data_IF_716013542134
#
_entry.id   IF_716013542134
#
_cell.length_a   1.000
_cell.length_b   1.000
_cell.length_c   1.000
_cell.angle_alpha   90.00
_cell.angle_beta   90.00
_cell.angle_gamma   90.00
#
_symmetry.space_group_name_H-M   'P 1'
#
loop_
_entity.id
_entity.type
_entity.pdbx_description
1 polymer ?
#
# COMPACT_ATOMS: atom_id res chain seq x y z
N UNK A 1 -8.22 57.27 73.18
CA UNK A 1 -9.25 56.97 72.35
C UNK A 1 -8.85 57.24 71.27
N UNK A 2 -8.51 56.43 70.41
CA UNK A 2 -7.85 56.07 69.25
C UNK A 2 -8.79 54.84 68.30
N UNK A 3 -9.58 55.41 67.50
CA UNK A 3 -10.81 54.37 66.85
C UNK A 3 -9.96 53.87 65.70
N UNK A 4 -10.03 52.81 65.46
CA UNK A 4 -9.47 51.72 64.59
C UNK A 4 -10.36 51.94 63.17
N UNK A 5 -9.83 52.56 62.28
CA UNK A 5 -10.25 52.03 60.96
C UNK A 5 -10.31 51.33 60.13
N UNK A 6 -11.77 50.55 60.20
CA UNK A 6 -12.01 49.57 59.49
C UNK A 6 -11.73 49.86 57.87
N UNK A 7 -11.03 49.45 57.41
CA UNK A 7 -10.69 49.29 55.76
C UNK A 7 -11.69 48.39 55.15
N UNK A 8 -12.66 48.48 54.53
CA UNK A 8 -13.45 47.61 53.90
C UNK A 8 -12.42 47.16 52.72
N UNK A 9 -12.75 45.77 52.39
CA UNK A 9 -12.22 44.54 51.65
C UNK A 9 -12.21 45.06 50.21
N UNK A 10 -11.28 45.34 49.27
CA UNK A 10 -11.19 46.10 48.15
C UNK A 10 -11.71 45.17 46.99
N UNK A 11 -12.92 45.38 46.28
CA UNK A 11 -13.49 44.82 45.32
C UNK A 11 -12.76 44.14 44.29
N UNK A 12 -12.28 43.34 44.18
CA UNK A 12 -11.74 42.29 43.03
C UNK A 12 -12.09 42.86 41.99
N UNK A 13 -11.96 43.34 41.11
CA UNK A 13 -12.54 43.49 39.73
C UNK A 13 -11.23 43.34 38.93
N UNK A 14 -11.84 42.91 37.76
CA UNK A 14 -11.38 42.17 36.62
C UNK A 14 -11.61 42.60 35.15
N UNK A 15 -10.80 42.57 33.87
CA UNK A 15 -12.02 42.58 32.89
C UNK A 15 -12.58 41.36 32.95
N UNK A 16 -13.61 41.53 31.86
CA UNK A 16 -14.47 40.46 31.40
C UNK A 16 -14.61 40.57 29.59
N UNK A 17 -14.49 39.84 28.81
CA UNK A 17 -14.16 39.68 27.30
C UNK A 17 -15.46 38.62 26.94
N UNK A 18 -16.41 39.12 25.80
CA UNK A 18 -17.49 38.12 25.66
C UNK A 18 -17.31 38.11 24.11
N UNK A 19 -16.94 37.04 23.60
CA UNK A 19 -16.59 36.98 22.56
C UNK A 19 -17.51 35.75 21.57
N UNK A 20 -18.31 35.74 20.35
CA UNK A 20 -19.18 35.20 19.35
C UNK A 20 -17.69 34.82 18.31
N UNK A 21 -18.11 33.37 17.93
CA UNK A 21 -17.02 33.07 16.60
C UNK A 21 -17.93 32.02 15.75
N UNK A 22 -17.62 32.87 14.67
CA UNK A 22 -18.82 31.63 13.29
C UNK A 22 -17.97 30.27 13.27
N UNK A 23 -17.86 29.22 12.52
CA UNK A 23 -18.09 28.02 11.58
C UNK A 23 -16.90 28.47 10.59
N UNK A 24 -16.47 29.48 10.03
CA UNK A 24 -15.46 30.04 9.40
C UNK A 24 -14.13 30.73 10.05
N UNK A 25 -14.26 31.08 11.24
CA UNK A 25 -13.73 31.44 12.40
C UNK A 25 -13.22 33.38 12.83
N UNK A 26 -14.49 33.70 11.96
CA UNK A 26 -14.34 35.00 12.33
C UNK A 26 -15.22 35.84 13.19
N UNK A 27 -14.58 36.03 14.43
CA UNK A 27 -14.92 36.63 15.68
C UNK A 27 -15.22 37.64 15.78
N UNK A 28 -16.23 37.94 16.52
CA UNK A 28 -16.75 39.58 17.36
C UNK A 28 -16.85 39.82 18.85
N UNK A 29 -16.09 40.01 19.48
CA UNK A 29 -16.23 40.40 20.85
C UNK A 29 -15.85 41.67 21.73
N UNK A 30 -16.88 41.95 22.79
CA UNK A 30 -16.92 43.30 23.83
C UNK A 30 -16.36 42.34 24.86
N UNK A 31 -15.51 43.53 25.28
CA UNK A 31 -14.39 43.89 26.17
C UNK A 31 -15.06 44.67 27.51
N UNK A 32 -15.37 44.29 28.66
CA UNK A 32 -15.64 45.32 29.39
C UNK A 32 -14.87 45.61 30.45
N UNK A 33 -13.75 46.68 30.63
CA UNK A 33 -12.71 46.80 31.86
C UNK A 33 -13.02 47.36 33.31
N UNK A 34 -12.48 46.88 34.25
CA UNK A 34 -12.76 46.56 35.38
C UNK A 34 -14.10 46.25 36.49
N UNK A 35 -14.60 45.15 35.73
CA UNK A 35 -15.70 44.54 36.06
C UNK A 35 -15.91 44.21 37.49
N UNK A 36 -16.36 44.41 38.86
CA UNK A 36 -16.31 43.51 39.82
C UNK A 36 -17.15 41.77 39.31
N UNK A 37 -16.63 41.06 40.21
CA UNK A 37 -17.67 39.70 40.21
C UNK A 37 -19.10 39.55 40.08
N UNK A 38 -19.48 39.90 41.14
CA UNK A 38 -20.56 40.13 40.82
C UNK A 38 -21.62 40.74 39.55
N UNK A 39 -20.48 41.59 39.17
CA UNK A 39 -21.50 42.51 37.56
C UNK A 39 -21.34 41.31 36.49
N UNK A 40 -19.94 40.86 36.25
CA UNK A 40 -19.53 39.82 35.67
C UNK A 40 -20.59 38.20 35.57
N UNK A 41 -21.16 38.20 37.12
CA UNK A 41 -21.68 36.97 37.13
C UNK A 41 -23.22 37.08 36.21
N UNK A 42 -23.88 38.61 36.58
CA UNK A 42 -25.02 39.45 36.38
C UNK A 42 -25.17 39.22 34.39
N UNK A 43 -23.81 39.31 34.02
CA UNK A 43 -23.76 39.95 32.75
C UNK A 43 -23.71 38.74 31.88
N UNK A 44 -22.83 37.55 32.41
CA UNK A 44 -22.94 36.42 31.83
C UNK A 44 -23.68 35.41 31.91
N UNK A 45 -24.94 35.64 33.26
CA UNK A 45 -26.43 35.06 33.39
C UNK A 45 -27.23 35.75 32.08
N UNK A 46 -27.47 36.71 32.25
CA UNK A 46 -28.03 37.35 30.62
C UNK A 46 -27.43 36.53 29.95
N UNK A 47 -26.37 36.53 29.42
CA UNK A 47 -26.14 35.76 28.30
C UNK A 47 -26.43 34.32 27.92
N UNK A 48 -26.24 33.60 29.19
CA UNK A 48 -26.69 32.30 29.10
C UNK A 48 -28.39 32.29 29.06
N UNK A 49 -29.21 33.25 29.56
CA UNK A 49 -30.26 33.18 29.78
C UNK A 49 -31.52 33.59 27.83
N UNK A 50 -30.40 34.20 26.88
CA UNK A 50 -31.15 34.12 25.67
C UNK A 50 -30.61 33.06 24.46
N UNK A 51 -29.94 31.87 24.87
CA UNK A 51 -29.72 30.68 24.12
C UNK A 51 -30.83 30.05 24.53
N UNK A 52 -32.01 29.53 23.76
CA UNK A 52 -32.90 29.09 24.50
C UNK A 52 -32.67 27.40 23.64
N UNK A 53 -33.12 26.95 24.61
CA UNK A 53 -33.24 25.09 25.15
C UNK A 53 -32.03 24.04 24.49
N UNK A 54 -31.60 24.86 24.11
CA UNK A 54 -30.20 23.98 23.31
C UNK A 54 -29.06 24.26 24.32
N UNK A 55 -28.41 23.24 25.42
CA UNK A 55 -27.42 23.16 25.99
C UNK A 55 -26.25 23.46 25.14
N UNK A 56 -26.15 24.53 24.33
CA UNK A 56 -24.84 24.90 24.11
C UNK A 56 -23.86 25.07 25.85
N UNK A 57 -23.05 24.13 25.26
CA UNK A 57 -21.86 24.03 26.51
C UNK A 57 -21.01 25.41 26.84
N UNK A 58 -21.48 26.15 27.89
CA UNK A 58 -20.67 27.34 28.32
C UNK A 58 -19.09 27.21 28.96
N UNK A 59 -17.75 27.14 27.80
CA UNK A 59 -17.06 27.14 28.28
C UNK A 59 -16.68 28.24 29.13
N UNK A 60 -16.33 28.37 30.34
CA UNK A 60 -15.94 29.32 31.09
C UNK A 60 -14.55 29.20 31.58
N UNK A 61 -13.65 29.38 30.78
CA UNK A 61 -11.72 29.86 31.40
C UNK A 61 -11.81 30.75 32.18
N UNK A 62 -12.28 30.36 33.62
CA UNK A 62 -11.79 31.16 34.26
C UNK A 62 -10.63 30.45 35.17
N UNK A 63 -9.20 30.99 34.60
CA UNK A 63 -7.87 30.57 35.19
C UNK A 63 -7.84 31.09 36.83
N UNK A 64 -8.89 30.26 37.90
CA UNK A 64 -8.79 30.37 38.93
C UNK A 64 -7.90 29.58 39.53
N UNK A 65 -6.76 29.74 39.90
CA UNK A 65 -5.71 29.64 40.71
C UNK A 65 -5.80 28.73 41.92
N UNK A 66 -6.65 27.97 42.14
CA UNK A 66 -7.14 27.18 43.06
C UNK A 66 -7.38 25.71 42.45
N UNK A 67 -6.76 24.80 42.74
CA UNK A 67 -7.54 23.55 42.28
C UNK A 67 -8.59 22.93 43.24
N UNK A 68 -9.78 23.44 43.31
CA UNK A 68 -10.61 22.36 44.10
C UNK A 68 -11.69 21.84 42.78
N UNK A 69 -11.43 20.57 42.47
CA UNK A 69 -12.20 19.24 42.22
C UNK A 69 -13.44 19.38 42.08
N UNK A 70 -14.18 20.42 41.01
CA UNK A 70 -15.72 19.91 40.17
C UNK A 70 -15.65 18.37 39.52
N UNK A 71 -15.88 17.29 39.39
CA UNK A 71 -15.78 16.70 38.63
C UNK A 71 -17.06 16.77 37.60
N UNK A 72 -16.67 16.80 36.48
CA UNK A 72 -17.59 17.29 35.32
C UNK A 72 -17.17 16.02 34.12
N UNK A 73 -17.14 14.95 34.27
CA UNK A 73 -16.96 13.76 33.08
C UNK A 73 -16.95 13.68 31.76
N UNK A 74 -15.90 14.89 31.35
CA UNK A 74 -15.62 14.66 29.98
C UNK A 74 -13.97 14.19 29.74
N UNK A 75 -13.04 14.66 31.03
CA UNK A 75 -11.71 14.09 30.68
C UNK A 75 -11.24 12.96 31.10
N UNK A 76 -12.11 12.11 31.64
CA UNK A 76 -11.95 10.66 32.29
C UNK A 76 -11.60 9.47 30.95
N UNK A 77 -11.95 9.97 29.67
CA UNK A 77 -11.94 9.24 28.88
C UNK A 77 -11.30 9.36 28.21
N UNK A 78 -10.15 10.78 27.48
CA UNK A 78 -8.70 10.80 26.85
C UNK A 78 -7.69 10.07 27.70
N UNK A 79 -7.24 9.98 28.53
CA UNK A 79 -6.45 8.96 29.16
C UNK A 79 -6.35 7.53 28.21
N UNK A 80 -7.56 6.68 28.40
CA UNK A 80 -8.25 5.39 27.62
C UNK A 80 -8.28 5.20 26.33
N UNK A 81 -8.24 6.74 25.55
CA UNK A 81 -8.19 6.45 24.05
C UNK A 81 -6.51 6.69 23.72
N UNK A 82 -5.67 7.71 24.66
CA UNK A 82 -4.44 7.64 24.03
C UNK A 82 -4.09 6.66 24.95
N UNK A 83 -4.45 5.61 25.22
CA UNK A 83 -3.53 4.29 25.54
C UNK A 83 -3.86 3.55 24.45
N UNK A 84 -5.49 3.44 23.93
CA UNK A 84 -5.98 2.56 22.55
C UNK A 84 -5.22 3.27 21.70
N UNK A 85 -4.80 4.55 21.27
CA UNK A 85 -3.94 4.87 20.01
C UNK A 85 -2.94 4.57 20.15
N UNK A 86 -2.36 5.05 21.16
CA UNK A 86 -0.75 4.36 21.30
C UNK A 86 -0.64 2.76 21.07
N UNK A 87 -1.37 2.08 21.43
CA UNK A 87 -1.61 0.74 21.34
C UNK A 87 -1.95 0.23 19.43
N UNK A 88 -2.29 1.10 19.27
CA UNK A 88 -2.91 0.90 17.58
C UNK A 88 -1.64 1.23 16.77
N UNK A 89 -1.19 2.70 16.94
CA UNK A 89 0.13 3.33 16.32
C UNK A 89 1.43 2.31 16.94
N UNK A 90 1.41 1.07 18.08
CA UNK A 90 2.69 0.39 18.16
C UNK A 90 2.54 -0.89 17.32
N UNK A 91 0.74 -1.25 17.03
CA UNK A 91 0.63 -2.47 16.05
C UNK A 91 1.20 -2.10 14.68
N UNK A 92 0.39 -0.68 13.88
CA UNK A 92 0.64 -0.06 13.20
C UNK A 92 2.44 -0.33 12.50
N UNK A 93 3.11 0.25 13.37
CA UNK A 93 5.13 0.39 13.48
C UNK A 93 4.92 -1.36 13.22
N UNK A 94 4.48 -1.96 13.57
CA UNK A 94 5.20 -3.68 13.33
C UNK A 94 4.38 -3.81 12.41
N UNK A 95 3.04 -3.78 11.46
CA UNK A 95 2.37 -3.90 10.80
C UNK A 95 3.61 -3.69 8.96
N UNK A 96 3.48 -2.35 9.32
CA UNK A 96 4.71 -1.43 8.15
C UNK A 96 5.64 -2.20 8.07
N UNK A 97 6.55 -2.69 9.42
CA UNK A 97 7.77 -3.59 9.63
C UNK A 97 7.90 -4.78 8.66
N UNK A 98 6.77 -5.54 8.93
CA UNK A 98 6.37 -6.68 8.14
C UNK A 98 5.97 -6.75 6.79
N UNK A 99 5.17 -5.66 6.58
CA UNK A 99 4.94 -5.32 4.55
C UNK A 99 6.61 -4.89 4.24
N UNK A 100 7.11 -3.80 5.06
CA UNK A 100 8.64 -3.61 4.20
C UNK A 100 9.46 -5.13 4.18
N UNK A 101 9.35 -6.04 4.85
CA UNK A 101 9.97 -7.59 4.94
C UNK A 101 9.57 -8.33 3.93
N UNK A 102 8.22 -8.62 3.61
CA UNK A 102 7.62 -9.31 2.87
C UNK A 102 7.85 -8.33 1.20
N UNK A 103 7.97 -7.03 1.06
CA UNK A 103 8.35 -6.30 -0.26
C UNK A 103 9.61 -6.65 -0.41
N UNK A 104 10.52 -6.69 0.49
CA UNK A 104 12.15 -7.50 0.45
C UNK A 104 12.12 -9.18 0.05
N UNK A 105 11.09 -9.91 0.31
CA UNK A 105 11.03 -10.89 -0.15
C UNK A 105 10.23 -11.12 -1.38
N UNK A 106 9.22 -10.09 -1.82
CA UNK A 106 9.17 -10.37 -3.19
C UNK A 106 9.93 -9.50 -4.41
N UNK A 107 10.92 -8.88 -4.14
CA UNK A 107 11.62 -8.28 -5.12
C UNK A 107 12.95 -9.31 -4.82
N UNK A 108 13.09 -10.11 -4.33
CA UNK A 108 14.28 -11.09 -4.22
C UNK A 108 13.73 -12.48 -4.84
N UNK A 109 12.17 -12.83 -4.64
CA UNK A 109 11.66 -13.81 -5.71
C UNK A 109 11.72 -13.22 -6.87
N UNK A 110 11.23 -12.54 -7.29
CA UNK A 110 11.56 -11.46 -8.76
C UNK A 110 12.37 -11.70 -9.41
N UNK A 111 13.66 -11.27 -8.88
CA UNK A 111 14.96 -11.67 -9.51
C UNK A 111 15.15 -13.23 -10.02
N UNK A 112 14.74 -13.63 -9.04
CA UNK A 112 14.99 -15.25 -9.05
C UNK A 112 13.90 -15.63 -10.34
N UNK A 113 13.17 -15.06 -10.46
CA UNK A 113 12.12 -15.62 -11.74
C UNK A 113 12.42 -15.11 -12.93
N UNK A 114 13.19 -13.98 -12.79
CA UNK A 114 14.13 -13.47 -14.09
C UNK A 114 14.93 -14.23 -14.44
N UNK A 115 15.79 -14.84 -13.65
CA UNK A 115 16.80 -15.80 -13.99
C UNK A 115 16.46 -17.07 -14.60
N UNK A 116 15.35 -17.83 -13.79
CA UNK A 116 14.87 -19.08 -14.02
C UNK A 116 14.49 -18.56 -16.08
N UNK A 117 13.52 -17.45 -15.80
CA UNK A 117 12.97 -17.15 -17.49
C UNK A 117 14.37 -17.09 -18.38
N UNK A 118 15.45 -16.23 -18.17
CA UNK A 118 16.55 -16.48 -19.01
C UNK A 118 17.15 -17.85 -19.22
N UNK A 119 16.93 -18.45 -18.25
CA UNK A 119 17.44 -20.20 -18.73
C UNK A 119 16.97 -20.66 -19.48
N UNK A 120 14.82 -20.60 -19.36
CA UNK A 120 14.17 -21.28 -20.30
C UNK A 120 14.43 -20.60 -21.17
N UNK A 121 14.40 -19.33 -21.81
CA UNK A 121 14.72 -18.74 -23.31
C UNK A 121 15.71 -19.10 -23.38
N UNK A 122 17.40 -19.12 -22.89
CA UNK A 122 18.24 -19.85 -23.47
C UNK A 122 17.90 -21.32 -23.74
N UNK A 123 17.74 -22.06 -23.19
CA UNK A 123 17.05 -23.70 -23.33
C UNK A 123 16.34 -23.85 -24.32
N UNK A 124 14.98 -22.86 -24.34
CA UNK A 124 14.24 -22.68 -26.08
C UNK A 124 15.00 -22.72 -27.10
N UNK A 125 16.06 -21.63 -27.00
CA UNK A 125 17.22 -21.27 -28.24
C UNK A 125 17.67 -22.48 -28.27
N UNK A 126 18.13 -23.55 -27.94
CA UNK A 126 18.89 -24.58 -27.62
C UNK A 126 18.50 -25.74 -28.16
N UNK A 127 17.55 -25.67 -27.82
CA UNK A 127 15.89 -26.96 -28.44
C UNK A 127 16.28 -26.32 -30.04
N UNK A 128 15.26 -25.08 -30.47
CA UNK A 128 15.61 -25.03 -31.72
C UNK A 128 16.86 -24.94 -32.47
N UNK A 129 17.53 -24.85 -32.57
CA UNK A 129 19.08 -25.23 -33.01
C UNK A 129 19.42 -26.48 -33.15
N UNK A 130 18.88 -27.14 -32.10
CA UNK A 130 19.53 -29.07 -31.98
C UNK A 130 18.54 -29.47 -33.10
N UNK A 131 16.91 -28.71 -32.58
CA UNK A 131 16.14 -29.44 -33.61
C UNK A 131 16.51 -29.04 -35.13
N UNK A 132 16.84 -27.90 -35.56
CA UNK A 132 16.89 -27.01 -36.53
C UNK A 132 17.94 -28.27 -37.16
N UNK A 133 18.91 -28.32 -36.22
CA UNK A 133 20.25 -29.31 -37.02
C UNK A 133 19.67 -30.83 -37.21
N UNK A 134 19.25 -31.56 -36.33
CA UNK A 134 18.97 -32.92 -36.04
C UNK A 134 17.77 -33.60 -36.89
N UNK A 135 16.63 -32.87 -36.71
CA UNK A 135 15.31 -33.08 -37.71
C UNK A 135 14.68 -31.95 -38.29
N UNK A 136 16.11 -31.39 -39.22
CA UNK A 136 15.16 -29.92 -40.06
C UNK A 136 15.03 -30.63 -41.55
N UNK A 137 14.12 -30.16 -42.20
CA UNK A 137 13.99 -30.37 -43.66
C UNK A 137 15.06 -31.11 -44.21
N UNK A 138 16.21 -29.95 -44.15
CA UNK A 138 17.05 -30.22 -45.01
C UNK A 138 18.05 -31.53 -44.71
N UNK A 139 18.64 -32.19 -43.38
CA UNK A 139 18.81 -33.29 -42.66
C UNK A 139 17.82 -34.55 -43.05
N UNK A 140 16.82 -34.50 -42.96
CA UNK A 140 15.86 -35.46 -43.12
C UNK A 140 15.65 -35.92 -44.73
N UNK A 141 15.50 -34.68 -45.59
CA UNK A 141 15.34 -34.73 -46.58
C UNK A 141 16.80 -35.71 -47.69
N UNK A 142 18.27 -35.20 -47.16
CA UNK A 142 18.99 -35.11 -47.49
C UNK A 142 19.57 -37.25 -47.27
N UNK A 143 19.16 -37.21 -45.93
CA UNK A 143 18.35 -38.83 -45.66
C UNK A 143 17.75 -39.94 -46.22
N UNK A 144 16.83 -39.13 -46.75
CA UNK A 144 15.59 -39.82 -47.63
C UNK A 144 15.66 -39.73 -49.29
N UNK A 145 16.99 -38.87 -49.43
CA UNK A 145 17.55 -38.92 -51.08
C UNK A 145 18.09 -39.93 -51.24
N UNK A 146 19.46 -40.04 -50.07
CA UNK A 146 20.40 -41.07 -49.87
C UNK A 146 19.53 -42.37 -49.84
N UNK A 147 18.45 -43.04 -49.00
CA UNK A 147 18.07 -43.74 -49.00
C UNK A 147 16.94 -44.38 -50.41
N UNK A 148 16.60 -43.30 -51.60
CA UNK A 148 15.72 -43.70 -52.06
C UNK A 148 16.89 -43.91 -53.31
N UNK A 149 18.02 -42.84 -53.77
CA UNK A 149 19.16 -43.49 -54.62
C UNK A 149 19.60 -44.78 -54.39
N UNK A 150 19.64 -45.16 -52.90
CA UNK A 150 20.15 -46.94 -53.31
C UNK A 150 19.56 -48.02 -53.06
N UNK A 151 17.96 -47.31 -53.06
CA UNK A 151 16.91 -48.27 -53.38
C UNK A 151 16.71 -48.56 -55.28
N UNK A 152 17.26 -47.54 -55.43
CA UNK A 152 17.25 -47.73 -56.98
C UNK A 152 17.94 -48.09 -57.69
N UNK A 153 19.80 -48.33 -57.18
CA UNK A 153 20.77 -48.72 -57.30
C UNK A 153 20.54 -50.12 -57.18
N UNK A 154 19.94 -50.91 -56.40
CA UNK A 154 19.47 -52.12 -55.92
C UNK A 154 18.17 -52.44 -56.95
N UNK A 155 17.96 -52.11 -56.87
CA UNK A 155 16.54 -51.98 -57.95
C UNK A 155 17.07 -52.86 -59.62
N UNK A 156 17.80 -51.55 -59.76
CA UNK A 156 18.45 -51.52 -61.38
C UNK A 156 19.62 -52.62 -61.06
N UNK A 157 20.34 -53.15 -60.20
CA UNK A 157 20.78 -54.32 -60.11
C UNK A 157 20.16 -55.51 -59.99
N UNK A 158 19.09 -55.45 -59.95
CA UNK A 158 18.26 -56.81 -59.51
C UNK A 158 16.98 -57.09 -61.18
N UNK A 159 17.10 -55.74 -62.01
CA UNK A 159 16.94 -55.91 -63.19
C UNK A 159 18.08 -56.37 -64.32
N UNK A 160 18.89 -56.02 -64.26
CA UNK A 160 19.98 -55.89 -64.94
C UNK A 160 21.09 -57.41 -65.11
N UNK A 161 21.01 -57.97 -64.17
CA UNK A 161 21.57 -59.46 -63.86
C UNK A 161 20.83 -60.47 -64.70
N UNK A 162 19.30 -60.72 -64.31
CA UNK A 162 18.71 -61.31 -65.75
C UNK A 162 18.82 -60.70 -66.94
N UNK A 163 18.88 -59.76 -67.50
CA UNK A 163 19.26 -59.42 -68.41
C UNK A 163 20.02 -59.71 -69.50
N UNK A 164 21.57 -59.41 -68.43
CA UNK A 164 22.63 -59.61 -68.82
C UNK A 164 23.12 -61.25 -69.32
N UNK A 165 22.57 -62.15 -68.07
CA UNK A 165 22.36 -63.33 -68.10
C UNK A 165 21.70 -64.04 -69.44
N UNK A 166 20.42 -63.47 -69.78
CA UNK A 166 19.93 -63.76 -70.99
C UNK A 166 20.37 -63.21 -71.94
N UNK A 167 21.57 -62.48 -71.95
CA UNK A 167 22.05 -61.84 -73.33
C UNK A 167 23.93 -62.45 -73.28
N UNK A 168 24.12 -63.42 -72.40
CA UNK A 168 25.30 -63.91 -72.39
C UNK A 168 24.69 -64.81 -73.23
N UNK A 169 23.81 -65.73 -72.08
CA UNK A 169 22.95 -66.87 -73.10
C UNK A 169 23.00 -67.12 -74.33
N UNK A 170 21.86 -65.74 -74.70
CA UNK A 170 22.01 -65.63 -76.68
C UNK A 170 22.79 -65.65 -77.27
N UNK A 171 24.43 -65.11 -76.60
CA UNK A 171 25.47 -64.65 -77.53
C UNK A 171 26.17 -65.92 -77.54
N UNK A 172 26.41 -66.89 -76.70
CA UNK A 172 26.82 -68.19 -76.32
C UNK A 172 26.42 -69.18 -76.77
N UNK A 173 24.83 -68.70 -77.13
CA UNK A 173 23.93 -69.89 -77.86
C UNK A 173 24.32 -69.47 -79.62
N UNK A 174 25.49 -69.67 -80.14
CA UNK A 174 25.31 -69.72 -81.76
C UNK A 174 24.64 -70.98 -81.77
N UNK A 175 24.12 -71.28 -82.75
CA UNK A 175 23.05 -71.93 -83.22
C UNK A 175 23.80 -73.99 -82.92
#
# INVERSE_FOLDING_TARGET
MTIGTHVPPSKKTGNLFVAYSDETGASVGIEFSSTTQERATAIMAICASTFGDNPGKLVTSSISSDTSSTTLGGGDNMETRLAVLEAEVAHIKTDVSDIKSELKGIATNTASANSDIKVVLQKLIDIDANLTAKAGKDFVDSKVDGVKSWLLGILFISIAMPVITFLINLYLKKP
#
